data_IF_203057102049
#
_entry.id   IF_203057102049
#
_cell.length_a   1.000
_cell.length_b   1.000
_cell.length_c   1.000
_cell.angle_alpha   90.00
_cell.angle_beta   90.00
_cell.angle_gamma   90.00
#
_symmetry.space_group_name_H-M   'P 1'
#
loop_
_entity.id
_entity.type
_entity.pdbx_description
1 polymer ?
#
# COMPACT_ATOMS: atom_id res chain seq x y z
N UNK A 1 20.66 -13.60 -9.47
CA UNK A 1 20.20 -12.29 -9.23
C UNK A 1 21.04 -11.11 -9.09
N UNK A 2 20.79 -10.14 -9.80
CA UNK A 2 19.70 -9.45 -9.39
C UNK A 2 18.98 -8.32 -10.12
N UNK A 3 17.38 -8.12 -10.33
CA UNK A 3 16.94 -7.60 -11.32
C UNK A 3 15.80 -6.08 -9.95
N UNK A 4 16.70 -5.58 -9.27
CA UNK A 4 15.89 -4.37 -8.43
C UNK A 4 15.70 -3.57 -9.52
N UNK A 5 15.15 -3.83 -10.56
CA UNK A 5 14.63 -2.78 -12.05
C UNK A 5 13.51 -1.68 -11.20
N UNK A 6 14.11 -0.41 -10.42
CA UNK A 6 13.23 0.40 -9.61
C UNK A 6 12.86 1.09 -10.99
N UNK A 7 11.54 0.48 -11.19
CA UNK A 7 10.10 1.50 -11.94
C UNK A 7 9.77 2.57 -11.06
N UNK A 8 10.15 3.20 -11.48
CA UNK A 8 9.72 4.71 -10.11
C UNK A 8 7.92 4.56 -10.86
N UNK A 9 7.28 3.66 -10.01
CA UNK A 9 5.82 3.48 -9.21
C UNK A 9 5.54 5.17 -8.97
N UNK A 10 4.52 5.64 -9.31
CA UNK A 10 3.95 7.12 -8.87
C UNK A 10 3.37 6.83 -7.61
N UNK A 11 4.04 6.65 -6.53
CA UNK A 11 3.36 6.50 -5.49
C UNK A 11 2.79 7.80 -4.67
N UNK A 12 1.70 8.06 -5.32
CA UNK A 12 0.93 9.19 -4.68
C UNK A 12 0.94 9.50 -2.80
N UNK A 13 0.57 10.40 -2.65
CA UNK A 13 0.79 10.71 -0.90
C UNK A 13 -0.04 9.67 -0.25
N UNK A 14 -1.49 9.56 -0.86
CA UNK A 14 -1.85 8.45 -0.21
C UNK A 14 -1.41 6.84 -0.38
N UNK A 15 -0.54 6.88 -1.27
CA UNK A 15 0.13 5.62 -1.28
C UNK A 15 0.92 5.50 -0.09
N UNK A 16 1.89 6.71 -0.17
CA UNK A 16 2.93 6.50 0.59
C UNK A 16 2.21 6.44 2.13
N UNK A 17 0.96 7.20 2.27
CA UNK A 17 0.63 7.10 3.76
C UNK A 17 -0.01 5.54 4.39
N UNK A 18 -0.21 5.15 3.04
CA UNK A 18 -0.74 3.74 2.99
C UNK A 18 0.63 2.62 3.39
N UNK A 19 1.79 2.69 2.84
CA UNK A 19 3.22 2.35 3.12
C UNK A 19 3.52 2.30 4.44
N UNK A 20 3.44 3.92 4.47
CA UNK A 20 3.95 3.93 6.43
C UNK A 20 3.22 3.61 7.21
N UNK A 21 1.28 3.32 6.86
CA UNK A 21 0.60 2.60 7.81
C UNK A 21 0.81 0.95 8.17
N UNK A 22 0.91 1.09 6.80
CA UNK A 22 1.17 -1.07 7.09
C UNK A 22 2.16 -1.62 7.03
N UNK A 23 3.75 -0.59 6.86
CA UNK A 23 5.16 -0.54 8.40
C UNK A 23 5.23 -0.35 9.35
N UNK A 24 3.84 0.44 10.16
CA UNK A 24 4.00 0.85 11.02
C UNK A 24 3.36 -0.36 12.09
N UNK A 25 2.34 -1.10 11.63
CA UNK A 25 1.21 -1.58 11.75
C UNK A 25 0.94 -2.74 10.62
N UNK A 26 1.42 -4.18 10.28
CA UNK A 26 0.92 -4.54 9.02
C UNK A 26 -0.28 -5.46 9.65
N UNK A 27 -0.48 -5.50 10.80
CA UNK A 27 -1.95 -6.25 11.38
C UNK A 27 -3.45 -5.43 10.91
N UNK A 28 -3.14 -4.45 10.33
CA UNK A 28 -4.08 -3.51 10.14
C UNK A 28 -5.08 -4.14 9.09
N UNK A 29 -6.52 -4.07 9.52
CA UNK A 29 -7.47 -4.08 7.95
C UNK A 29 -7.43 -3.06 7.07
N UNK A 30 -8.16 -3.58 5.75
CA UNK A 30 -8.23 -2.35 4.51
C UNK A 30 -8.85 -1.17 5.35
N UNK A 31 -10.32 -1.77 5.98
CA UNK A 31 -11.01 -0.55 6.76
C UNK A 31 -10.10 -0.23 7.79
N UNK A 32 -9.90 -0.81 8.85
CA UNK A 32 -8.80 0.03 9.66
C UNK A 32 -7.42 1.30 8.98
N UNK A 33 -6.81 0.54 8.15
CA UNK A 33 -6.01 1.26 6.92
C UNK A 33 -6.43 2.52 6.18
N UNK A 34 -7.87 2.02 5.84
CA UNK A 34 -8.65 3.29 5.04
C UNK A 34 -8.90 4.74 5.91
N UNK A 35 -9.19 3.83 7.38
CA UNK A 35 -9.72 5.14 7.88
C UNK A 35 -8.24 5.68 8.62
N UNK A 36 -7.44 5.05 8.39
CA UNK A 36 -6.00 6.01 9.06
C UNK A 36 -5.60 7.25 7.83
N UNK A 37 -5.62 6.70 6.81
CA UNK A 37 -5.16 7.29 5.32
C UNK A 37 -5.83 8.39 5.55
N UNK A 38 -7.46 8.27 5.56
CA UNK A 38 -8.86 9.04 5.19
C UNK A 38 -9.09 9.59 4.17
N UNK A 39 -9.20 7.75 3.89
CA UNK A 39 -10.13 7.28 2.68
C UNK A 39 -11.20 6.49 2.61
N UNK A 40 -12.24 6.01 1.80
CA UNK A 40 -13.18 5.27 1.72
C UNK A 40 -12.70 3.71 1.70
N UNK A 41 -13.06 2.64 2.46
CA UNK A 41 -12.27 1.50 2.43
C UNK A 41 -12.20 0.64 0.82
N UNK A 42 -13.27 1.16 -0.22
CA UNK A 42 -13.17 0.84 -1.92
C UNK A 42 -11.75 1.13 -2.46
N UNK A 43 -11.58 3.01 -2.48
CA UNK A 43 -10.62 3.40 -2.88
C UNK A 43 -8.91 3.03 -2.58
N UNK A 44 -9.33 2.65 -1.21
CA UNK A 44 -8.08 2.19 -0.31
C UNK A 44 -7.76 0.41 -0.88
N UNK A 45 -8.40 -0.18 -1.03
CA UNK A 45 -8.47 -1.77 -1.59
C UNK A 45 -7.78 -1.51 -3.18
N UNK A 46 -8.65 -0.76 -3.65
CA UNK A 46 -7.79 -0.57 -5.51
C UNK A 46 -6.40 0.33 -5.41
N UNK A 47 -6.17 0.69 -4.40
CA UNK A 47 -5.01 1.48 -4.52
C UNK A 47 -3.86 0.36 -3.68
N UNK A 48 -4.20 -0.62 -2.92
CA UNK A 48 -3.34 -1.64 -2.47
C UNK A 48 -3.41 -2.97 -3.40
N UNK A 49 -4.25 -3.19 -4.06
CA UNK A 49 -4.26 -4.00 -4.63
C UNK A 49 -3.26 -3.90 -6.26
N UNK A 50 -3.01 -2.43 -6.56
CA UNK A 50 -2.02 -2.03 -7.69
C UNK A 50 -0.95 -1.45 -7.07
N UNK A 51 -0.64 -1.32 -5.62
CA UNK A 51 0.95 -1.72 -4.94
C UNK A 51 1.29 -3.37 -5.05
N UNK A 52 0.29 -3.87 -4.60
CA UNK A 52 0.89 -5.27 -4.67
C UNK A 52 0.86 -5.59 -5.98
N UNK A 53 0.41 -5.38 -7.06
CA UNK A 53 -0.01 -5.92 -8.63
C UNK A 53 1.42 -4.99 -8.86
N UNK A 54 2.27 -4.24 -8.35
CA UNK A 54 2.93 -3.64 -8.66
C UNK A 54 4.05 -4.08 -8.34
N UNK A 55 4.24 -5.16 -7.35
CA UNK A 55 5.19 -5.94 -6.30
C UNK A 55 5.84 -4.50 -5.69
N UNK A 56 4.98 -3.40 -4.73
CA UNK A 56 5.49 -3.00 -3.52
C UNK A 56 5.47 -3.31 -2.23
N UNK A 57 3.76 -3.90 -2.50
CA UNK A 57 3.36 -4.91 -0.93
C UNK A 57 3.53 -5.97 -1.57
N UNK A 58 4.06 -6.64 -0.96
CA UNK A 58 4.93 -8.36 -1.12
C UNK A 58 4.36 -9.42 -0.04
N UNK A 59 3.53 -8.65 0.98
CA UNK A 59 3.28 -9.41 2.06
C UNK A 59 2.27 -8.84 2.97
N UNK A 60 1.05 -8.87 3.21
CA UNK A 60 -0.06 -8.99 3.92
C UNK A 60 0.41 -10.22 5.12
N UNK A 61 0.35 -9.65 6.70
CA UNK A 61 1.03 -10.66 7.27
C UNK A 61 -0.52 -11.60 7.92
#
# INVERSE_FOLDING_TARGET
MPVTEKTLVKIDKLDRKILEQLQKDGSLTNQQLAEKVGLSPSPCLRRVRALEEAGIIVRTV
#
